data_IF_603145727602
#
_entry.id   IF_603145727602
#
_cell.length_a   1.000
_cell.length_b   1.000
_cell.length_c   1.000
_cell.angle_alpha   90.00
_cell.angle_beta   90.00
_cell.angle_gamma   90.00
#
_symmetry.space_group_name_H-M   'P 1'
#
loop_
_entity.id
_entity.type
_entity.pdbx_description
1 polymer ?
#
# COMPACT_ATOMS: atom_id res chain seq x y z
N UNK A 1 -0.48 17.74 -2.38
CA UNK A 1 -0.62 16.54 -3.06
C UNK A 1 -1.25 16.39 -1.21
N UNK A 2 -0.42 15.63 -0.73
CA UNK A 2 -1.29 15.33 1.20
C UNK A 2 -2.60 16.84 1.60
N UNK A 3 -2.16 17.95 1.21
CA UNK A 3 -3.11 19.05 1.49
C UNK A 3 -3.90 18.56 0.86
N UNK A 4 -4.15 18.17 -0.19
CA UNK A 4 -5.40 18.32 -1.18
C UNK A 4 -6.22 16.94 -0.67
N UNK A 5 -5.45 15.96 -0.16
CA UNK A 5 -6.38 14.59 0.38
C UNK A 5 -6.80 14.96 1.92
N UNK A 6 -6.21 15.83 2.46
CA UNK A 6 -6.50 16.70 3.84
C UNK A 6 -8.01 17.51 3.54
N UNK A 7 -8.06 18.10 2.18
CA UNK A 7 -9.26 19.16 2.27
C UNK A 7 -9.79 18.30 1.46
N UNK A 8 -10.08 17.05 1.19
CA UNK A 8 -10.89 16.55 0.94
C UNK A 8 -11.61 15.85 2.13
N UNK A 9 -10.31 15.12 2.97
CA UNK A 9 -11.28 14.48 4.44
C UNK A 9 -11.94 15.41 5.08
N UNK A 10 -11.44 17.06 5.05
CA UNK A 10 -12.50 17.86 5.55
C UNK A 10 -13.79 18.21 4.88
N UNK A 11 -13.45 18.26 3.76
CA UNK A 11 -15.03 18.59 2.60
C UNK A 11 -16.38 17.27 2.74
N UNK A 12 -15.36 15.72 3.08
CA UNK A 12 -16.46 14.91 3.68
C UNK A 12 -16.76 14.74 4.72
N UNK A 13 -16.50 15.23 6.05
CA UNK A 13 -16.73 15.64 6.77
C UNK A 13 -17.82 16.84 7.45
N UNK A 14 -17.69 17.73 6.19
CA UNK A 14 -18.19 19.10 6.71
C UNK A 14 -19.59 18.82 6.07
N UNK A 15 -19.43 17.78 4.49
CA UNK A 15 -20.84 17.44 3.79
C UNK A 15 -21.64 15.85 4.94
N UNK A 16 -20.98 15.53 6.13
CA UNK A 16 -21.98 14.29 6.57
C UNK A 16 -22.68 15.22 7.83
N UNK A 17 -24.01 14.74 7.95
CA UNK A 17 -24.59 15.47 8.64
C UNK A 17 -24.70 15.01 9.93
N UNK A 18 -24.05 13.66 10.06
CA UNK A 18 -24.00 12.63 11.23
C UNK A 18 -22.90 13.37 11.98
N UNK A 19 -22.13 13.86 11.71
CA UNK A 19 -21.18 14.55 12.06
C UNK A 19 -21.58 15.34 13.02
N UNK A 20 -21.59 16.42 12.99
CA UNK A 20 -22.66 17.05 13.58
C UNK A 20 -23.70 17.03 14.83
N UNK A 21 -24.32 15.95 14.50
CA UNK A 21 -25.12 15.58 15.85
C UNK A 21 -25.29 14.02 16.57
N UNK A 22 -23.92 13.22 16.10
CA UNK A 22 -23.35 11.84 16.81
C UNK A 22 -21.73 11.61 17.08
N UNK A 23 -20.88 12.75 16.36
CA UNK A 23 -19.88 12.49 16.27
C UNK A 23 -19.22 10.89 15.43
N UNK A 24 -18.49 11.33 15.10
CA UNK A 24 -17.94 9.86 13.94
C UNK A 24 -16.30 9.41 14.16
N UNK A 25 -16.03 8.50 13.90
CA UNK A 25 -14.70 7.54 14.10
C UNK A 25 -14.26 8.10 12.91
N UNK A 26 -13.08 9.36 13.00
CA UNK A 26 -12.43 10.26 12.23
C UNK A 26 -11.31 9.48 11.69
N UNK A 27 -10.84 8.59 12.62
CA UNK A 27 -9.31 7.18 12.18
C UNK A 27 -10.00 6.45 10.84
N UNK A 28 -11.04 6.31 10.05
CA UNK A 28 -11.51 5.40 8.83
C UNK A 28 -10.88 6.39 7.86
N UNK A 29 -11.11 7.88 8.17
CA UNK A 29 -11.26 8.90 7.02
C UNK A 29 -9.98 9.07 7.01
N UNK A 30 -9.01 9.34 8.33
CA UNK A 30 -7.32 9.68 8.37
C UNK A 30 -6.85 8.54 7.14
N UNK A 31 -7.53 6.82 7.96
CA UNK A 31 -6.65 5.98 7.13
C UNK A 31 -6.89 6.25 5.60
N UNK A 32 -7.60 6.33 5.38
CA UNK A 32 -8.17 6.74 3.03
C UNK A 32 -6.57 7.70 3.07
N UNK A 33 -6.81 8.58 3.19
CA UNK A 33 -6.08 9.80 3.18
C UNK A 33 -4.58 9.76 3.00
N UNK A 34 -4.07 8.62 4.47
CA UNK A 34 -3.04 8.25 4.40
C UNK A 34 -2.58 7.13 3.36
N UNK A 35 -3.34 6.33 2.72
CA UNK A 35 -3.15 5.43 2.09
C UNK A 35 -3.35 6.14 0.43
N UNK A 36 -4.19 6.83 0.00
CA UNK A 36 -3.73 7.77 -1.12
C UNK A 36 -2.71 8.75 -1.47
N UNK A 37 -1.88 9.12 0.13
CA UNK A 37 -1.12 9.90 -0.46
C UNK A 37 0.64 9.09 -0.44
N UNK A 38 0.31 8.11 0.45
CA UNK A 38 1.72 6.78 -0.28
C UNK A 38 0.91 5.99 -1.75
N UNK A 39 -0.15 5.59 -1.74
CA UNK A 39 -0.29 5.54 -3.44
C UNK A 39 0.04 6.36 -4.50
N UNK A 40 -0.33 7.69 -4.04
CA UNK A 40 0.32 8.65 -5.32
C UNK A 40 1.76 8.58 -5.64
N UNK A 41 2.57 8.82 -4.06
CA UNK A 41 4.10 8.69 -3.98
C UNK A 41 4.38 7.35 -4.80
N UNK A 42 3.68 6.52 -4.72
CA UNK A 42 4.57 4.91 -4.88
C UNK A 42 3.88 4.95 -6.51
N UNK A 43 2.60 4.94 -7.13
CA UNK A 43 2.10 4.81 -7.64
C UNK A 43 1.56 5.96 -9.27
N UNK A 44 1.39 7.30 -8.69
CA UNK A 44 1.00 8.13 -9.20
C UNK A 44 -0.95 7.86 -9.26
N UNK A 45 -1.14 6.88 -8.83
CA UNK A 45 -2.91 6.29 -8.49
C UNK A 45 -3.35 6.79 -7.05
N UNK A 46 -4.57 6.79 -6.37
CA UNK A 46 -5.42 6.85 -5.65
C UNK A 46 -6.49 5.97 -5.48
N UNK A 47 -7.20 5.53 -4.59
CA UNK A 47 -8.32 5.10 -4.19
C UNK A 47 -9.33 6.03 -4.04
N UNK A 48 -10.76 6.06 -4.29
CA UNK A 48 -11.78 6.36 -4.71
C UNK A 48 -12.98 6.43 -3.77
N UNK A 49 -12.67 4.85 -2.58
CA UNK A 49 -13.44 4.85 -1.56
C UNK A 49 -12.91 3.95 -0.52
N UNK A 50 -12.93 3.72 0.52
CA UNK A 50 -12.97 2.39 1.93
C UNK A 50 -13.59 1.58 1.25
N UNK A 51 -14.48 1.52 0.37
CA UNK A 51 -15.12 0.35 0.49
C UNK A 51 -14.49 -0.34 -0.63
N UNK A 52 -13.22 0.52 -1.65
CA UNK A 52 -12.56 -1.09 -2.39
C UNK A 52 -11.86 -2.15 -1.71
N UNK A 53 -12.26 -2.90 -2.00
CA UNK A 53 -11.74 -4.59 -2.19
C UNK A 53 -10.10 -4.02 -1.08
N UNK A 54 -9.42 -3.57 -2.19
CA UNK A 54 -7.96 -3.71 -1.90
C UNK A 54 -7.73 -2.94 -0.67
N UNK A 55 -8.46 -2.04 -0.21
CA UNK A 55 -8.01 -1.21 1.02
C UNK A 55 -8.90 -2.00 2.11
N UNK A 56 -9.56 -2.82 2.20
CA UNK A 56 -9.93 -3.50 3.19
C UNK A 56 -9.09 -4.78 3.73
N UNK A 57 -8.83 -5.15 2.40
CA UNK A 57 -8.09 -6.58 2.64
C UNK A 57 -6.65 -6.34 3.25
N UNK A 58 -5.77 -5.48 3.35
CA UNK A 58 -4.61 -4.81 3.88
C UNK A 58 -4.98 -4.12 5.48
N UNK A 59 -5.70 -3.63 5.50
CA UNK A 59 -6.28 -3.27 6.97
C UNK A 59 -6.60 -4.37 8.16
N UNK A 60 -7.01 -5.37 7.78
CA UNK A 60 -7.13 -6.68 8.28
C UNK A 60 -6.00 -7.50 8.87
N UNK A 61 -4.79 -7.46 8.31
CA UNK A 61 -3.44 -8.14 8.00
C UNK A 61 -2.55 -7.32 9.08
N UNK A 62 -2.48 -5.93 8.82
CA UNK A 62 -1.56 -5.11 9.51
C UNK A 62 -1.99 -4.76 11.29
N UNK A 63 -3.42 -5.41 11.55
CA UNK A 63 -3.82 -5.40 12.80
C UNK A 63 -3.60 -5.85 13.47
N UNK A 64 -3.48 -7.82 13.10
CA UNK A 64 -2.86 -8.61 13.65
C UNK A 64 -1.69 -8.35 15.41
N UNK A 65 -2.97 -8.25 16.19
CA UNK A 65 -1.99 -8.30 17.19
C UNK A 65 -1.71 -9.75 17.75
N UNK A 66 -2.30 -10.86 17.74
CA UNK A 66 -2.80 -12.07 17.96
C UNK A 66 -1.67 -12.69 18.00
N UNK A 67 -0.34 -12.85 17.30
CA UNK A 67 0.47 -12.99 17.51
C UNK A 67 1.74 -12.47 18.18
N UNK A 68 2.02 -11.35 18.60
CA UNK A 68 2.62 -10.75 19.23
C UNK A 68 3.63 -11.68 20.45
N UNK A 69 2.99 -12.81 20.89
CA UNK A 69 3.75 -13.23 21.83
C UNK A 69 4.71 -14.26 21.58
N UNK A 70 4.91 -14.45 20.23
CA UNK A 70 5.97 -15.20 19.65
C UNK A 70 7.51 -14.31 19.92
N UNK A 71 7.26 -13.18 19.57
CA UNK A 71 8.29 -12.10 19.38
C UNK A 71 8.89 -12.00 21.18
N UNK A 72 7.40 -11.65 21.99
CA UNK A 72 8.03 -11.90 23.51
C UNK A 72 8.72 -13.16 24.08
N UNK A 73 8.04 -14.39 24.15
CA UNK A 73 8.55 -15.68 24.43
C UNK A 73 9.02 -16.78 22.97
N UNK A 74 10.22 -16.39 22.56
CA UNK A 74 11.09 -17.44 22.12
C UNK A 74 10.56 -18.97 22.18
N UNK A 75 10.56 -19.62 23.02
CA UNK A 75 9.97 -20.63 23.00
C UNK A 75 8.78 -20.98 22.59
N UNK A 76 7.62 -20.40 22.15
CA UNK A 76 6.14 -20.30 21.65
C UNK A 76 6.14 -19.94 20.46
N UNK A 77 7.80 -20.07 19.24
CA UNK A 77 7.75 -20.14 17.79
C UNK A 77 7.56 -20.94 17.22
N UNK A 78 7.50 -22.13 17.48
CA UNK A 78 7.35 -23.15 16.76
C UNK A 78 5.74 -23.32 16.49
N UNK A 79 4.76 -23.22 17.30
CA UNK A 79 3.53 -22.59 17.42
C UNK A 79 2.93 -21.47 16.54
N UNK A 80 3.92 -20.93 16.26
CA UNK A 80 3.50 -19.62 15.24
C UNK A 80 3.42 -20.49 14.12
N UNK A 81 3.84 -21.38 12.89
CA UNK A 81 4.39 -22.12 12.21
C UNK A 81 2.39 -22.24 11.04
N UNK A 82 2.03 -21.97 11.83
CA UNK A 82 0.64 -22.09 10.85
C UNK A 82 0.01 -21.06 10.28
N UNK A 83 0.64 -19.53 11.36
CA UNK A 83 0.23 -18.33 11.45
C UNK A 83 1.51 -17.93 10.25
N UNK A 84 2.62 -18.02 10.50
CA UNK A 84 4.03 -17.63 9.65
C UNK A 84 3.56 -18.21 8.37
N UNK A 85 2.75 -18.98 8.08
CA UNK A 85 2.26 -19.56 6.33
C UNK A 85 1.12 -18.97 6.07
N UNK A 86 0.58 -18.91 6.85
CA UNK A 86 -1.18 -17.92 6.31
C UNK A 86 0.16 -16.20 5.86
N UNK A 87 1.20 -16.10 6.89
CA UNK A 87 1.77 -14.80 6.51
C UNK A 87 2.29 -14.90 5.62
N UNK A 88 3.10 -15.71 4.83
CA UNK A 88 3.91 -16.36 3.58
C UNK A 88 2.99 -15.96 2.90
N UNK A 89 1.59 -17.06 2.33
CA UNK A 89 0.65 -16.99 1.20
C UNK A 89 0.46 -15.72 0.91
N UNK A 90 0.11 -14.90 2.25
CA UNK A 90 -0.52 -13.76 1.84
C UNK A 90 0.23 -12.49 1.23
N UNK A 91 1.89 -12.55 1.76
CA UNK A 91 3.07 -11.77 1.41
C UNK A 91 2.79 -12.16 0.04
N UNK A 92 3.25 -13.32 -0.22
CA UNK A 92 2.80 -14.12 -1.83
C UNK A 92 1.61 -13.49 -2.91
N UNK A 93 0.60 -13.72 -2.30
CA UNK A 93 -0.47 -13.08 -2.94
C UNK A 93 -0.61 -11.15 -3.48
N UNK A 94 0.38 -10.59 -2.15
CA UNK A 94 0.43 -9.34 -2.22
C UNK A 94 1.54 -9.10 -3.62
N UNK A 95 2.41 -9.62 -3.51
CA UNK A 95 3.84 -9.32 -4.20
C UNK A 95 3.38 -9.70 -5.71
N UNK A 96 2.62 -10.89 -6.02
CA UNK A 96 1.75 -11.28 -7.16
C UNK A 96 0.81 -10.19 -7.60
N UNK A 97 0.34 -9.18 -6.96
CA UNK A 97 -1.01 -8.49 -6.92
C UNK A 97 0.02 -6.74 -7.10
N UNK A 98 0.37 -6.98 -6.47
CA UNK A 98 0.89 -5.26 -7.10
C UNK A 98 2.03 -5.62 -8.32
N UNK A 99 2.53 -6.44 -8.15
CA UNK A 99 3.40 -6.46 -9.63
C UNK A 99 2.82 -6.61 -11.17
N UNK A 100 1.39 -7.47 -10.81
CA UNK A 100 0.86 -7.50 -11.91
C UNK A 100 0.11 -5.94 -12.25
N UNK A 101 -1.09 -5.84 -11.25
CA UNK A 101 -1.92 -4.29 -11.19
C UNK A 101 -0.88 -3.55 -10.89
N UNK A 102 0.45 -2.62 -10.59
CA UNK A 102 1.05 -1.73 -10.82
C UNK A 102 2.56 -1.48 -11.10
N UNK A 103 3.34 -2.32 -11.02
CA UNK A 103 4.63 -2.41 -11.47
C UNK A 103 4.36 -2.66 -12.72
N UNK A 104 3.77 -3.99 -13.51
CA UNK A 104 3.61 -3.92 -14.93
C UNK A 104 3.27 -3.00 -16.00
N UNK A 105 2.44 -2.33 -15.22
CA UNK A 105 1.32 -1.11 -15.66
C UNK A 105 2.38 -0.18 -16.28
N UNK A 106 3.11 0.62 -15.29
CA UNK A 106 4.17 1.35 -15.20
C UNK A 106 5.17 0.77 -16.16
N UNK A 107 5.69 -0.80 -15.91
CA UNK A 107 6.64 -0.95 -16.81
C UNK A 107 6.20 -0.71 -18.77
N UNK A 108 4.97 -0.99 -18.83
CA UNK A 108 4.41 -0.74 -20.09
C UNK A 108 4.32 0.72 -20.55
N UNK A 109 4.04 1.46 -19.19
CA UNK A 109 3.85 3.44 -19.96
C UNK A 109 5.40 3.68 -19.48
N UNK A 110 6.35 3.44 -19.06
CA UNK A 110 7.61 3.75 -19.29
C UNK A 110 8.12 2.86 -20.59
N UNK A 111 8.08 2.20 -21.00
CA UNK A 111 8.73 1.60 -22.63
C UNK A 111 7.96 2.41 -23.32
N UNK A 112 6.80 2.40 -23.79
CA UNK A 112 6.42 3.07 -24.62
C UNK A 112 6.38 4.38 -25.09
N UNK A 113 6.09 5.33 -23.66
CA UNK A 113 7.20 6.80 -23.41
C UNK A 113 8.73 6.80 -23.91
N UNK A 114 9.23 5.76 -23.82
CA UNK A 114 10.80 5.48 -23.95
C UNK A 114 11.65 6.33 -23.31
N UNK A 115 12.37 6.96 -24.19
CA UNK A 115 13.60 8.16 -23.37
C UNK A 115 13.14 9.47 -23.12
N UNK A 116 11.51 9.98 -23.83
CA UNK A 116 10.52 10.76 -23.35
C UNK A 116 10.13 10.79 -21.97
N UNK A 117 9.91 9.75 -21.42
CA UNK A 117 8.94 9.09 -20.28
C UNK A 117 9.66 10.34 -18.78
N UNK A 118 8.70 11.08 -18.54
CA UNK A 118 9.00 11.78 -17.48
C UNK A 118 8.73 11.41 -15.82
N UNK A 119 9.82 10.93 -15.36
CA UNK A 119 9.80 10.16 -14.17
C UNK A 119 8.61 11.09 -13.39
N UNK A 120 7.93 10.30 -12.82
CA UNK A 120 6.30 11.14 -11.79
C UNK A 120 6.36 10.38 -10.44
N UNK A 121 6.29 9.15 -10.57
CA UNK A 121 6.41 8.43 -9.16
C UNK A 121 7.59 7.79 -8.78
N UNK A 122 7.58 6.84 -7.69
CA UNK A 122 8.50 6.49 -6.97
C UNK A 122 8.76 5.22 -7.77
N UNK A 123 7.99 4.46 -7.90
CA UNK A 123 7.98 2.91 -9.31
C UNK A 123 8.69 3.52 -10.13
N UNK A 124 8.54 4.34 -10.97
CA UNK A 124 9.05 4.88 -12.00
C UNK A 124 10.71 4.87 -11.83
N UNK A 125 11.24 5.10 -10.59
CA UNK A 125 12.55 5.81 -10.14
C UNK A 125 13.41 4.23 -9.71
N UNK A 126 12.39 3.33 -9.24
CA UNK A 126 13.18 2.37 -9.11
C UNK A 126 12.93 1.26 -10.12
N UNK A 127 12.29 1.66 -11.42
CA UNK A 127 12.40 1.04 -12.57
C UNK A 127 13.83 1.18 -12.77
N UNK A 128 14.08 2.39 -13.43
CA UNK A 128 15.10 2.95 -14.35
C UNK A 128 16.24 2.53 -13.45
N UNK A 129 16.34 2.92 -11.94
CA UNK A 129 17.45 2.24 -11.51
C UNK A 129 17.63 0.41 -11.13
N UNK A 130 16.91 0.12 -11.68
CA UNK A 130 16.97 -1.21 -12.22
C UNK A 130 17.65 -1.68 -13.74
N UNK A 131 17.22 -0.92 -14.12
CA UNK A 131 17.33 -1.00 -15.78
C UNK A 131 18.81 -0.72 -15.56
N UNK A 132 19.02 0.67 -15.04
CA UNK A 132 20.87 1.01 -14.96
C UNK A 132 21.44 0.44 -14.41
N UNK A 133 21.20 -0.39 -13.18
CA UNK A 133 22.11 -0.99 -12.06
C UNK A 133 21.71 -2.50 -12.66
N UNK A 134 22.76 -3.42 -13.66
CA UNK A 134 22.39 -4.67 -13.54
C UNK A 134 22.31 -5.67 -12.28
N UNK A 135 21.49 -6.01 -12.08
CA UNK A 135 21.02 -7.05 -10.49
C UNK A 135 21.52 -6.84 -9.35
N UNK A 136 20.34 -6.21 -8.84
CA UNK A 136 20.59 -6.49 -7.30
C UNK A 136 19.32 -6.99 -7.30
N UNK A 137 19.03 -8.15 -6.31
CA UNK A 137 17.85 -8.85 -6.60
C UNK A 137 16.98 -8.50 -5.31
N UNK A 138 16.60 -7.21 -4.85
CA UNK A 138 15.52 -6.55 -4.18
C UNK A 138 14.67 -6.28 -5.23
N UNK A 139 13.54 -7.07 -5.93
CA UNK A 139 12.75 -7.05 -6.78
C UNK A 139 12.03 -5.60 -6.66
N UNK A 140 11.65 -4.97 -7.22
CA UNK A 140 10.93 -3.78 -6.90
C UNK A 140 9.54 -4.07 -6.21
N UNK A 141 8.98 -5.54 -6.65
CA UNK A 141 7.64 -5.66 -6.01
C UNK A 141 7.72 -6.20 -4.10
N UNK A 142 9.11 -6.44 -4.34
CA UNK A 142 9.87 -6.73 -3.13
C UNK A 142 9.32 -5.36 -1.86
N UNK A 143 10.07 -4.38 -2.29
CA UNK A 143 10.48 -2.96 -2.21
C UNK A 143 9.44 -2.23 -2.06
N UNK A 144 8.09 -2.29 -2.91
CA UNK A 144 6.87 -2.15 -2.57
C UNK A 144 5.53 -2.85 -1.67
N UNK A 145 5.93 -4.18 -1.24
CA UNK A 145 5.51 -4.76 -0.25
C UNK A 145 6.01 -4.13 1.18
N UNK A 146 7.59 -3.67 0.98
CA UNK A 146 7.67 -3.22 2.71
C UNK A 146 7.24 -1.96 2.96
N UNK A 147 7.03 -1.19 1.71
CA UNK A 147 6.81 0.12 2.48
C UNK A 147 5.50 0.57 2.17
N UNK A 148 4.40 -0.65 1.76
CA UNK A 148 2.99 -0.62 1.50
C UNK A 148 2.22 -1.85 2.71
#
# INVERSE_FOLDING_TARGET
MWEEEMDLVVTDLMNDKRVRSGGIVIRKSLQLMLYNIMHRMMFDTKFESMEEPLFKERSRLAQGFEYNYADFVPLLRPFLRGYLNKCRDLQSWWLVFFNNNYVEKRRKIMAENGEKHKINCTIDHMIDSQLKVERTEANVPYIVEIIM
#
